data_IF_313054469357
#
_entry.id   IF_313054469357
#
_cell.length_a   1.000
_cell.length_b   1.000
_cell.length_c   1.000
_cell.angle_alpha   90.00
_cell.angle_beta   90.00
_cell.angle_gamma   90.00
#
_symmetry.space_group_name_H-M   'P 1'
#
loop_
_entity.id
_entity.type
_entity.pdbx_description
1 polymer ?
#
# COMPACT_ATOMS: atom_id res chain seq x y z
N UNK A 1 0.23 -17.50 8.19
CA UNK A 1 -0.79 -17.68 7.70
C UNK A 1 -1.39 -16.38 7.20
N UNK A 2 -2.45 -16.10 6.17
CA UNK A 2 -3.00 -15.10 6.28
C UNK A 2 -4.81 -15.00 6.69
N UNK A 3 -5.02 -14.17 7.84
CA UNK A 3 -5.58 -13.97 8.61
C UNK A 3 -7.49 -13.85 7.56
N UNK A 4 -8.63 -14.03 7.94
CA UNK A 4 -9.58 -13.60 6.64
C UNK A 4 -9.28 -12.18 6.87
N UNK A 5 -9.49 -11.77 4.92
CA UNK A 5 -9.56 -10.33 4.68
C UNK A 5 -10.89 -10.34 5.13
N UNK A 6 -10.70 -8.89 5.39
CA UNK A 6 -11.95 -8.13 5.43
C UNK A 6 -12.54 -7.69 4.30
N UNK A 7 -11.78 -7.11 2.83
CA UNK A 7 -12.38 -7.39 1.75
C UNK A 7 -11.35 -8.18 0.52
N UNK A 8 -12.53 -8.76 0.18
CA UNK A 8 -11.74 -9.89 -0.96
C UNK A 8 -10.77 -10.16 -2.02
N UNK A 9 -10.55 -8.45 -2.50
CA UNK A 9 -9.30 -7.80 -3.24
C UNK A 9 -8.33 -7.14 -2.78
N UNK A 10 -7.02 -7.14 -3.44
CA UNK A 10 -5.95 -6.27 -2.81
C UNK A 10 -4.73 -6.78 -3.29
N UNK A 11 -3.74 -6.26 -3.17
CA UNK A 11 -2.29 -6.31 -2.93
C UNK A 11 -1.76 -6.56 -2.25
N UNK A 12 -1.06 -8.14 -1.95
CA UNK A 12 0.09 -8.26 -0.54
C UNK A 12 0.82 -8.15 -0.86
N UNK A 13 1.36 -7.49 0.28
CA UNK A 13 3.01 -7.29 0.64
C UNK A 13 3.64 -8.30 0.95
N UNK A 14 5.10 -9.04 0.10
CA UNK A 14 5.40 -10.04 0.35
C UNK A 14 6.66 -9.79 0.91
N UNK A 15 7.03 -8.77 1.04
CA UNK A 15 8.55 -8.51 1.09
C UNK A 15 8.45 -7.09 0.60
N UNK A 16 9.61 -6.34 1.28
CA UNK A 16 10.44 -5.04 1.02
C UNK A 16 11.72 -5.01 0.96
N UNK A 17 12.03 -4.37 -0.65
CA UNK A 17 13.40 -4.40 -0.45
C UNK A 17 14.00 -3.42 -1.14
N UNK A 18 15.09 -2.54 -1.03
CA UNK A 18 15.91 -1.69 -1.62
C UNK A 18 16.07 -0.28 -0.47
N UNK A 19 15.87 0.51 -0.99
CA UNK A 19 15.61 1.76 0.16
C UNK A 19 14.39 2.91 -0.40
N UNK A 20 13.70 2.84 0.59
CA UNK A 20 12.40 3.36 -0.02
C UNK A 20 12.83 4.72 -0.54
N UNK A 21 11.77 5.21 -0.98
CA UNK A 21 11.71 6.10 -1.89
C UNK A 21 10.68 7.35 -0.65
N UNK A 22 10.15 7.09 -0.10
CA UNK A 22 9.01 7.60 0.71
C UNK A 22 9.48 7.29 2.27
N UNK A 23 8.83 8.10 2.94
CA UNK A 23 9.47 8.28 4.74
C UNK A 23 8.28 8.24 5.38
N UNK A 24 8.01 7.78 6.56
CA UNK A 24 6.93 7.50 7.16
C UNK A 24 6.29 6.23 7.62
N UNK A 25 5.19 5.88 7.54
CA UNK A 25 4.75 4.80 7.70
C UNK A 25 4.50 3.52 6.97
N UNK A 26 5.59 3.24 6.51
CA UNK A 26 6.25 1.93 5.70
C UNK A 26 5.05 0.99 5.54
N UNK A 27 4.81 0.86 4.52
CA UNK A 27 3.84 -0.93 4.61
C UNK A 27 5.10 -2.42 5.04
N UNK A 28 4.71 -2.89 5.66
CA UNK A 28 5.32 -4.41 5.92
C UNK A 28 4.85 -5.70 5.34
N UNK A 29 5.51 -6.44 5.34
CA UNK A 29 5.04 -8.23 5.03
C UNK A 29 4.47 -8.49 5.86
N UNK A 30 3.07 -9.02 5.25
CA UNK A 30 1.71 -9.41 5.81
C UNK A 30 0.67 -8.42 5.40
N UNK A 31 0.78 -7.13 5.26
CA UNK A 31 -0.01 -6.16 4.71
C UNK A 31 -0.83 -6.36 3.53
N UNK A 32 -2.01 -5.92 2.86
CA UNK A 32 -2.89 -6.14 1.82
C UNK A 32 -3.30 -4.53 1.77
N UNK A 33 -2.63 -4.50 0.23
CA UNK A 33 -2.80 -2.82 -0.34
C UNK A 33 -4.53 -2.86 -0.47
N UNK A 34 -4.93 -2.20 -0.02
CA UNK A 34 -6.65 -2.10 -0.92
C UNK A 34 -6.81 -0.62 -2.00
N UNK A 35 -6.13 0.68 -1.23
CA UNK A 35 -6.50 1.76 -2.15
C UNK A 35 -4.83 2.59 -2.07
N UNK A 36 -4.41 3.27 -3.01
CA UNK A 36 -3.73 3.76 -2.68
C UNK A 36 -4.37 5.60 -3.17
N UNK A 37 -4.29 6.76 -2.32
CA UNK A 37 -4.76 7.65 -2.12
C UNK A 37 -6.71 8.05 -2.50
N UNK A 38 -6.91 7.13 -1.96
CA UNK A 38 -8.41 6.32 -2.09
C UNK A 38 -9.01 5.79 -3.28
N UNK A 39 -8.00 5.71 -4.28
CA UNK A 39 -8.14 4.72 -5.52
C UNK A 39 -7.94 3.09 -5.15
N UNK A 40 -9.35 2.78 -5.47
CA UNK A 40 -9.30 0.63 -5.09
C UNK A 40 -8.04 0.13 -5.87
N UNK A 41 -7.39 -0.29 -5.51
CA UNK A 41 -6.46 -1.52 -5.94
C UNK A 41 -6.57 -3.12 -5.68
N UNK A 42 -6.55 -3.50 -6.89
CA UNK A 42 -6.80 -5.29 -7.17
C UNK A 42 -5.94 -6.11 -7.63
N UNK A 43 -5.09 -5.48 -7.87
CA UNK A 43 -3.99 -6.31 -8.73
C UNK A 43 -2.77 -5.27 -8.52
N UNK A 44 -1.40 -5.97 -8.81
CA UNK A 44 -0.18 -5.86 -9.06
C UNK A 44 -0.16 -4.67 -10.07
N UNK A 45 -0.57 -4.80 -11.34
CA UNK A 45 -0.58 -3.95 -12.22
C UNK A 45 -1.18 -2.78 -12.10
N UNK A 46 -2.40 -2.50 -11.30
CA UNK A 46 -2.82 -1.06 -10.74
C UNK A 46 -2.46 -0.62 -9.83
N UNK A 47 -1.32 -1.53 -8.61
CA UNK A 47 -0.81 -0.89 -7.68
C UNK A 47 0.20 0.06 -8.70
N UNK A 48 0.75 -0.33 -9.20
CA UNK A 48 2.29 -0.41 -10.45
C UNK A 48 1.57 1.30 -11.14
N UNK A 49 0.46 0.74 -11.74
CA UNK A 49 -0.07 2.20 -12.83
C UNK A 49 0.18 3.29 -11.93
N UNK A 50 -0.93 2.93 -10.43
CA UNK A 50 -0.96 4.24 -9.68
C UNK A 50 0.21 4.94 -9.15
N UNK A 51 1.13 3.85 -8.90
CA UNK A 51 2.32 5.02 -8.43
C UNK A 51 3.37 5.28 -9.42
N UNK A 52 3.15 5.05 -10.79
CA UNK A 52 4.06 5.20 -11.65
C UNK A 52 3.46 6.82 -11.96
N UNK A 53 2.16 7.01 -11.61
CA UNK A 53 1.20 8.58 -12.03
C UNK A 53 1.70 9.63 -10.73
N UNK A 54 2.31 8.76 -9.75
CA UNK A 54 2.46 10.08 -8.57
C UNK A 54 3.72 11.36 -8.96
N UNK A 55 3.54 12.37 -8.34
CA UNK A 55 4.35 13.10 -8.91
C UNK A 55 6.02 13.30 -8.03
N UNK A 56 6.71 13.38 -8.30
CA UNK A 56 8.09 12.82 -7.14
C UNK A 56 8.02 13.79 -6.01
N UNK A 57 6.67 14.53 -5.47
CA UNK A 57 6.76 15.43 -4.33
C UNK A 57 5.05 15.27 -3.81
N UNK A 58 4.81 14.10 -4.34
CA UNK A 58 3.08 14.08 -3.62
C UNK A 58 3.09 13.09 -2.83
N UNK A 59 2.39 13.39 -1.72
CA UNK A 59 2.14 12.65 -0.55
C UNK A 59 1.44 11.29 -1.17
N UNK A 60 1.97 9.94 -0.28
CA UNK A 60 0.97 8.56 -0.52
C UNK A 60 0.50 8.06 0.40
N UNK A 61 -1.05 8.13 0.69
CA UNK A 61 -1.49 7.69 1.50
C UNK A 61 -2.21 5.90 0.97
N UNK A 62 -1.77 5.01 2.09
CA UNK A 62 -1.95 3.45 1.39
C UNK A 62 -2.91 3.53 2.46
N UNK A 63 -4.40 2.80 1.98
CA UNK A 63 -5.33 2.14 2.96
C UNK A 63 -4.83 0.12 3.12
N UNK A 64 -4.27 -0.28 4.05
CA UNK A 64 -3.49 -1.52 3.94
C UNK A 64 -4.54 -2.04 5.07
N UNK A 65 -4.36 -3.20 5.33
CA UNK A 65 -5.48 -3.94 5.88
C UNK A 65 -4.17 -4.83 6.93
N UNK A 66 -4.04 -5.05 8.07
CA UNK A 66 -2.83 -5.47 8.79
C UNK A 66 -3.69 -6.49 9.85
N UNK A 67 -3.20 -7.35 10.09
CA UNK A 67 -3.90 -8.58 11.28
C UNK A 67 -5.62 -7.99 11.54
N UNK A 68 -6.25 -8.02 10.58
CA UNK A 68 -7.51 -8.00 10.38
C UNK A 68 -7.83 -7.24 10.85
N UNK A 69 -7.23 -5.32 10.50
CA UNK A 69 -7.54 -4.08 10.71
C UNK A 69 -7.20 -3.41 9.66
N UNK A 70 -8.29 -2.32 8.85
CA UNK A 70 -8.29 -1.74 8.41
C UNK A 70 -7.48 -0.49 8.81
N UNK A 71 -6.24 0.33 7.79
CA UNK A 71 -5.84 1.36 8.76
C UNK A 71 -5.12 2.12 6.88
N UNK A 72 -4.68 3.27 7.74
CA UNK A 72 -4.32 4.22 6.88
C UNK A 72 -2.38 4.30 7.03
N UNK A 73 -2.01 4.55 6.20
CA UNK A 73 -0.19 4.64 6.03
C UNK A 73 -0.21 5.97 5.24
N UNK A 74 0.55 7.26 6.18
CA UNK A 74 0.87 8.41 5.33
C UNK A 74 2.21 8.08 5.20
N UNK A 75 2.71 8.38 3.87
CA UNK A 75 4.08 8.09 3.48
C UNK A 75 4.32 10.28 2.63
N UNK A 76 5.33 10.67 3.17
CA UNK A 76 5.84 11.38 2.36
C UNK A 76 7.23 11.47 1.54
N UNK A 77 7.23 12.05 0.81
CA UNK A 77 8.28 12.53 -0.31
C UNK A 77 9.57 13.69 0.56
N UNK A 78 10.54 13.33 -0.02
CA UNK A 78 11.63 14.64 0.41
C UNK A 78 11.99 15.69 -0.42
#
# INVERSE_FOLDING_TARGET
MLSDLRLPDGVLVAAQTGTPSYFGDQPREGDVIHAVNGRRITSVETLRSELDRLKSDEPLVLQVERESSLMLLVLESN
#
